data_IF_178566564992
#
_entry.id   IF_178566564992
#
_cell.length_a   1.000
_cell.length_b   1.000
_cell.length_c   1.000
_cell.angle_alpha   90.00
_cell.angle_beta   90.00
_cell.angle_gamma   90.00
#
_symmetry.space_group_name_H-M   'P 1'
#
loop_
_entity.id
_entity.type
_entity.pdbx_description
1 polymer ?
#
# COMPACT_ATOMS: atom_id res chain seq x y z
N UNK A 1 12.64 18.70 37.59
CA UNK A 1 10.83 18.33 37.45
C UNK A 1 10.83 16.85 36.47
N UNK A 2 10.55 15.98 37.03
CA UNK A 2 10.19 15.13 36.41
C UNK A 2 9.02 14.96 35.04
N UNK A 3 9.88 14.52 34.13
CA UNK A 3 8.77 13.91 32.84
C UNK A 3 7.97 13.15 33.61
N UNK A 4 6.30 13.78 33.66
CA UNK A 4 5.29 12.23 33.82
C UNK A 4 5.82 11.32 32.47
N UNK A 5 5.56 9.96 33.25
CA UNK A 5 5.94 8.59 32.26
C UNK A 5 4.87 8.85 31.14
N UNK A 6 4.02 9.61 30.99
CA UNK A 6 3.08 9.51 29.90
C UNK A 6 2.93 10.56 28.93
N UNK A 7 4.38 11.01 29.00
CA UNK A 7 4.47 12.33 28.17
C UNK A 7 4.57 11.63 26.65
N UNK A 8 5.75 10.93 26.69
CA UNK A 8 6.30 9.67 25.69
C UNK A 8 4.99 8.81 24.78
N UNK A 9 4.46 8.58 25.56
CA UNK A 9 2.81 7.16 25.00
C UNK A 9 2.22 8.63 24.33
N UNK A 10 1.81 9.82 24.91
CA UNK A 10 1.32 10.52 24.33
C UNK A 10 1.71 11.50 22.98
N UNK A 11 2.48 11.55 22.86
CA UNK A 11 3.78 11.84 21.81
C UNK A 11 3.23 10.96 20.60
N UNK A 12 3.41 9.33 20.94
CA UNK A 12 3.57 8.73 20.28
C UNK A 12 2.05 8.39 19.43
N UNK A 13 1.15 8.59 20.06
CA UNK A 13 -0.10 8.35 20.29
C UNK A 13 -0.50 9.54 18.93
N UNK A 14 -0.21 10.88 19.49
CA UNK A 14 -0.34 11.87 18.37
C UNK A 14 0.21 11.81 17.33
N UNK A 15 1.05 11.55 17.16
CA UNK A 15 1.69 10.68 15.38
C UNK A 15 1.49 9.87 15.34
N UNK A 16 0.65 8.60 15.63
CA UNK A 16 0.28 8.05 14.75
C UNK A 16 -1.66 8.26 14.18
N UNK A 17 -1.97 8.81 15.34
CA UNK A 17 -3.01 9.64 14.94
C UNK A 17 -2.97 10.63 13.45
N UNK A 18 -2.14 11.31 13.99
CA UNK A 18 -2.12 12.51 12.33
C UNK A 18 -1.65 11.87 11.47
N UNK A 19 -0.95 10.63 11.38
CA UNK A 19 -0.55 9.47 10.45
C UNK A 19 -1.85 9.19 9.64
N UNK A 20 -3.19 8.52 10.40
CA UNK A 20 -3.45 7.86 10.34
C UNK A 20 -4.71 8.76 9.22
N UNK A 21 -4.61 10.23 9.01
CA UNK A 21 -5.70 11.22 8.76
C UNK A 21 -4.64 11.55 6.89
N UNK A 22 -2.89 11.10 6.97
CA UNK A 22 -2.60 11.26 5.84
C UNK A 22 -2.49 9.82 5.56
N UNK A 23 -2.42 8.81 5.93
CA UNK A 23 -2.37 7.36 4.99
C UNK A 23 -4.12 7.37 5.28
N UNK A 24 -4.40 7.10 3.69
CA UNK A 24 -5.52 6.20 3.64
C UNK A 24 -4.92 4.77 3.25
N UNK A 25 -5.61 4.01 4.04
CA UNK A 25 -5.70 2.65 4.11
C UNK A 25 -5.60 2.37 2.92
N UNK A 26 -4.64 1.59 2.12
CA UNK A 26 -5.15 1.20 0.75
C UNK A 26 -6.20 1.25 0.43
N UNK A 27 -6.82 2.51 -0.23
CA UNK A 27 -8.28 2.93 -0.47
C UNK A 27 -8.61 2.44 -1.73
N UNK A 28 -7.83 1.32 -2.10
CA UNK A 28 -8.49 0.38 -3.21
C UNK A 28 -8.81 -0.93 -2.54
N UNK A 29 -9.95 -1.58 -2.32
CA UNK A 29 -10.27 -2.44 -2.12
C UNK A 29 -10.33 -3.33 -2.96
N UNK A 30 -10.45 -3.39 -4.20
CA UNK A 30 -10.21 -3.84 -5.17
C UNK A 30 -8.71 -4.27 -5.95
N UNK A 31 -7.87 -3.10 -5.44
CA UNK A 31 -6.31 -3.51 -5.68
C UNK A 31 -6.09 -4.46 -4.83
N UNK A 32 -6.44 -4.31 -3.82
CA UNK A 32 -5.87 -5.28 -2.36
C UNK A 32 -6.26 -6.42 -2.58
N UNK A 33 -7.70 -7.21 -3.43
CA UNK A 33 -7.72 -8.02 -3.92
C UNK A 33 -7.02 -8.61 -4.73
N UNK A 34 -6.48 -7.76 -6.08
CA UNK A 34 -5.38 -8.50 -6.85
C UNK A 34 -4.09 -8.55 -6.26
N UNK A 35 -3.67 -8.10 -4.87
CA UNK A 35 -2.52 -8.23 -4.58
C UNK A 35 -2.56 -9.60 -3.63
N UNK A 36 -3.83 -9.72 -3.24
CA UNK A 36 -3.88 -10.93 -2.44
C UNK A 36 -3.95 -12.18 -3.49
N UNK A 37 -4.34 -12.33 -5.13
CA UNK A 37 -4.41 -12.87 -6.15
C UNK A 37 -2.52 -12.96 -6.25
N UNK A 38 -1.86 -12.61 -5.91
CA UNK A 38 -0.28 -12.70 -6.22
C UNK A 38 -0.49 -11.61 -7.70
N UNK A 39 -1.05 -10.79 -7.40
CA UNK A 39 -0.69 -9.71 -8.85
C UNK A 39 0.41 -8.86 -8.49
N UNK A 40 1.13 -8.21 -9.10
CA UNK A 40 2.53 -7.88 -9.22
C UNK A 40 2.71 -5.78 -9.21
N UNK A 41 2.55 -5.31 -8.36
CA UNK A 41 2.54 -4.02 -8.27
C UNK A 41 3.86 -3.07 -8.49
N UNK A 42 4.45 -2.23 -9.29
CA UNK A 42 5.61 -1.57 -9.49
C UNK A 42 5.15 0.11 -9.24
N UNK A 43 5.52 0.53 -7.94
CA UNK A 43 5.31 1.92 -7.77
C UNK A 43 3.57 2.24 -7.80
N UNK A 44 3.10 1.60 -7.26
CA UNK A 44 1.29 1.87 -7.31
C UNK A 44 0.74 1.28 -8.67
N UNK A 45 1.61 0.80 -9.51
CA UNK A 45 0.62 0.40 -11.04
C UNK A 45 1.07 -1.10 -11.24
N UNK A 46 -0.52 -1.51 -11.46
CA UNK A 46 -0.44 -2.74 -11.35
C UNK A 46 0.62 -3.23 -12.74
N UNK A 47 1.69 -4.22 -12.83
CA UNK A 47 2.27 -5.00 -13.83
C UNK A 47 1.80 -6.01 -14.89
N UNK A 48 0.62 -5.67 -15.14
CA UNK A 48 0.21 -6.39 -16.16
C UNK A 48 1.22 -7.42 -17.18
N UNK A 49 1.32 -8.65 -16.73
CA UNK A 49 2.35 -9.59 -17.66
C UNK A 49 2.14 -9.06 -19.38
N UNK A 50 3.28 -8.75 -19.42
CA UNK A 50 3.22 -8.81 -21.07
C UNK A 50 2.88 -9.72 -21.88
N UNK A 51 1.77 -9.90 -23.04
CA UNK A 51 1.43 -10.82 -23.24
C UNK A 51 2.35 -10.96 -24.01
N UNK A 52 2.67 -12.55 -24.22
CA UNK A 52 3.34 -13.15 -25.34
C UNK A 52 2.51 -12.99 -26.52
N UNK A 53 2.95 -11.70 -27.24
CA UNK A 53 2.69 -11.98 -28.90
C UNK A 53 3.43 -12.60 -29.70
N UNK A 54 2.55 -14.09 -29.19
CA UNK A 54 2.43 -14.92 -30.18
C UNK A 54 2.05 -14.50 -31.40
N UNK A 55 2.42 -13.50 -32.35
CA UNK A 55 2.29 -13.73 -33.57
C UNK A 55 2.59 -15.02 -34.02
N UNK A 56 1.50 -15.78 -34.62
CA UNK A 56 0.75 -16.58 -35.08
C UNK A 56 0.74 -16.26 -37.01
N UNK A 57 2.50 -16.30 -37.31
CA UNK A 57 2.93 -15.86 -38.66
C UNK A 57 2.67 -17.48 -39.20
N UNK A 58 1.59 -17.47 -40.37
CA UNK A 58 2.50 -17.74 -41.71
C UNK A 58 0.28 -18.16 -42.48
N UNK A 59 0.37 -17.61 -43.37
CA UNK A 59 -0.53 -18.22 -44.15
C UNK A 59 -0.06 -19.98 -44.74
#
# INVERSE_FOLDING_TARGET
LGVPFNTGLAMAFKLIQAAQVRWRAVNAPHLVALVRAGAVFKAGRLVERPEEHSHHVAA
#
